data_IF_144607844881
#
_entry.id   IF_144607844881
#
_cell.length_a   1.000
_cell.length_b   1.000
_cell.length_c   1.000
_cell.angle_alpha   90.00
_cell.angle_beta   90.00
_cell.angle_gamma   90.00
#
_symmetry.space_group_name_H-M   'P 1'
#
loop_
_entity.id
_entity.type
_entity.pdbx_description
1 polymer ?
#
# COMPACT_ATOMS: atom_id res chain seq x y z
N UNK A 1 -8.99 19.64 19.90
CA UNK A 1 -8.98 17.94 19.51
C UNK A 1 -10.03 17.26 19.85
N UNK A 2 -10.76 16.83 18.55
CA UNK A 2 -12.11 16.11 18.32
C UNK A 2 -11.12 14.35 19.41
N UNK A 3 -12.03 13.90 20.22
CA UNK A 3 -11.28 12.46 20.82
C UNK A 3 -11.66 11.09 19.92
N UNK A 4 -10.58 11.27 19.43
CA UNK A 4 -11.36 9.93 18.20
C UNK A 4 -11.45 8.44 18.76
N UNK A 5 -13.05 8.13 18.92
CA UNK A 5 -13.61 7.28 19.52
C UNK A 5 -12.51 5.73 19.26
N UNK A 6 -12.43 4.60 20.44
CA UNK A 6 -10.83 3.97 20.11
C UNK A 6 -11.43 3.01 19.27
N UNK A 7 -12.79 2.67 18.70
CA UNK A 7 -13.64 1.71 17.58
C UNK A 7 -12.65 2.51 16.14
N UNK A 8 -12.81 3.89 16.18
CA UNK A 8 -12.74 4.21 14.82
C UNK A 8 -11.03 4.31 14.65
N UNK A 9 -10.00 4.42 15.58
CA UNK A 9 -8.78 4.15 15.83
C UNK A 9 -8.61 3.20 15.22
N UNK A 10 -8.79 1.86 16.18
CA UNK A 10 -8.75 0.48 15.66
C UNK A 10 -8.96 0.20 14.37
N UNK A 11 -9.92 0.97 13.91
CA UNK A 11 -10.55 0.45 12.31
C UNK A 11 -9.69 0.73 11.29
N UNK A 12 -9.23 2.13 11.90
CA UNK A 12 -8.79 2.44 10.54
C UNK A 12 -7.13 2.18 10.46
N UNK A 13 -6.16 1.30 11.85
CA UNK A 13 -5.29 0.47 12.03
C UNK A 13 -5.65 -0.48 10.78
N UNK A 14 -6.67 -1.39 11.37
CA UNK A 14 -6.66 -2.44 10.50
C UNK A 14 -6.65 -1.94 8.98
N UNK A 15 -7.64 -1.44 8.60
CA UNK A 15 -7.82 -0.86 7.22
C UNK A 15 -6.18 -0.40 6.81
N UNK A 16 -5.37 0.08 7.16
CA UNK A 16 -4.21 0.63 7.03
C UNK A 16 -3.60 -0.61 6.78
N UNK A 17 -3.47 -1.72 7.89
CA UNK A 17 -2.63 -2.70 7.65
C UNK A 17 -2.86 -3.74 6.44
N UNK A 18 -4.21 -3.89 6.36
CA UNK A 18 -4.53 -4.95 5.06
C UNK A 18 -4.34 -4.22 3.74
N UNK A 19 -4.32 -3.11 4.15
CA UNK A 19 -4.05 -1.82 2.29
C UNK A 19 -2.72 -1.98 2.31
N UNK A 20 -2.11 -2.13 3.43
CA UNK A 20 -0.04 -2.20 3.17
C UNK A 20 -0.19 -3.34 2.39
N UNK A 21 -0.14 -4.38 3.02
CA UNK A 21 -0.36 -5.93 2.37
C UNK A 21 -0.72 -6.20 0.97
N UNK A 22 -1.82 -5.21 0.50
CA UNK A 22 -2.67 -5.58 -0.39
C UNK A 22 -2.16 -4.84 -1.69
N UNK A 23 -1.06 -3.59 -1.14
CA UNK A 23 0.02 -2.34 -1.48
C UNK A 23 1.08 -3.15 -2.15
N UNK A 24 1.46 -3.61 -1.21
CA UNK A 24 2.77 -4.21 -1.21
C UNK A 24 2.67 -5.45 -2.26
N UNK A 25 1.55 -6.52 -1.96
CA UNK A 25 1.67 -7.18 -3.07
C UNK A 25 1.60 -7.15 -4.75
N UNK A 26 0.30 -5.61 -4.56
CA UNK A 26 0.23 -5.08 -6.36
C UNK A 26 1.69 -3.92 -6.35
N UNK A 27 2.57 -3.38 -6.05
CA UNK A 27 3.77 -3.00 -6.25
C UNK A 27 4.77 -4.01 -6.41
N UNK A 28 5.04 -5.05 -6.31
CA UNK A 28 5.77 -6.34 -6.38
C UNK A 28 5.49 -6.76 -7.69
N UNK A 29 4.10 -7.06 -7.73
CA UNK A 29 3.79 -7.67 -9.10
C UNK A 29 3.88 -6.65 -10.47
N UNK A 30 3.73 -5.41 -10.18
CA UNK A 30 3.73 -4.30 -10.91
C UNK A 30 5.50 -4.22 -11.27
N UNK A 31 6.64 -4.64 -10.59
CA UNK A 31 7.93 -4.46 -10.58
C UNK A 31 8.47 -5.83 -11.10
N UNK A 32 7.71 -6.89 -11.34
CA UNK A 32 7.80 -8.28 -12.22
C UNK A 32 7.56 -8.38 -13.22
N UNK A 33 5.96 -7.52 -13.53
CA UNK A 33 6.02 -7.62 -14.99
C UNK A 33 6.34 -6.68 -15.81
N UNK A 34 6.94 -5.71 -15.14
CA UNK A 34 8.18 -4.57 -15.81
C UNK A 34 9.23 -5.63 -16.58
N UNK A 35 9.61 -6.64 -15.77
CA UNK A 35 10.50 -7.48 -16.11
C UNK A 35 12.14 -7.38 -15.86
N UNK A 36 11.57 -6.06 -14.63
CA UNK A 36 13.29 -6.41 -13.73
C UNK A 36 13.56 -7.30 -13.04
N UNK A 37 14.73 -7.98 -13.73
CA UNK A 37 15.47 -8.78 -13.29
C UNK A 37 15.30 -9.33 -11.74
N UNK A 38 15.34 -10.45 -11.00
CA UNK A 38 14.90 -11.05 -9.70
C UNK A 38 14.02 -9.98 -8.76
N UNK A 39 12.65 -9.59 -9.27
CA UNK A 39 11.62 -8.69 -8.97
C UNK A 39 10.98 -9.29 -7.46
N UNK A 40 11.71 -10.00 -6.88
CA UNK A 40 11.14 -10.67 -5.30
C UNK A 40 12.51 -9.91 -4.60
N UNK A 41 13.55 -9.96 -5.15
CA UNK A 41 15.15 -10.12 -4.59
C UNK A 41 15.56 -8.78 -4.84
N UNK A 42 15.27 -8.21 -5.63
CA UNK A 42 15.49 -6.86 -6.73
C UNK A 42 14.85 -5.25 -5.21
N UNK A 43 16.19 -4.60 -4.78
CA UNK A 43 16.04 -3.25 -4.46
C UNK A 43 15.10 -2.88 -4.77
N UNK A 44 15.02 -1.82 -4.16
CA UNK A 44 13.89 -0.31 -4.61
C UNK A 44 15.40 0.32 -5.61
N UNK A 45 16.26 0.57 -4.66
CA UNK A 45 17.81 0.98 -6.04
C UNK A 45 17.76 0.54 -6.91
N UNK A 46 17.97 -1.00 -7.38
CA UNK A 46 18.02 -1.78 -8.29
C UNK A 46 16.86 -1.46 -9.67
N UNK A 47 15.48 -1.45 -9.11
CA UNK A 47 14.73 -0.88 -9.72
C UNK A 47 14.47 0.49 -10.53
N UNK A 48 15.00 1.39 -9.40
CA UNK A 48 15.23 2.93 -9.75
C UNK A 48 16.36 2.79 -11.37
N UNK A 49 17.41 1.90 -11.24
CA UNK A 49 18.41 2.32 -12.14
C UNK A 49 17.99 1.38 -13.32
N UNK A 50 17.01 0.58 -13.33
CA UNK A 50 16.62 0.25 -14.76
C UNK A 50 15.16 0.90 -15.35
N UNK A 51 14.62 1.15 -14.30
CA UNK A 51 13.38 2.11 -14.60
C UNK A 51 12.20 2.73 -13.50
N UNK A 52 13.32 4.11 -13.25
CA UNK A 52 12.85 5.03 -12.92
C UNK A 52 10.80 5.09 -12.49
N UNK A 53 10.62 4.97 -13.80
CA UNK A 53 9.23 5.07 -14.10
C UNK A 53 8.23 4.20 -13.45
N UNK A 54 8.51 2.89 -13.25
CA UNK A 54 8.42 1.61 -12.71
C UNK A 54 9.01 1.93 -11.29
N UNK A 55 9.51 2.42 -10.65
CA UNK A 55 10.47 2.93 -8.98
C UNK A 55 9.05 3.67 -8.83
N UNK A 56 8.88 4.52 -9.38
CA UNK A 56 7.92 5.44 -8.51
C UNK A 56 6.45 4.75 -8.60
N UNK A 57 5.76 4.47 -9.71
CA UNK A 57 4.93 3.56 -9.31
C UNK A 57 4.89 2.70 -8.78
N UNK A 58 5.50 1.79 -8.36
CA UNK A 58 5.82 0.86 -7.43
C UNK A 58 5.98 1.66 -5.87
N UNK A 59 6.40 2.67 -5.41
CA UNK A 59 6.42 3.72 -4.33
C UNK A 59 5.05 4.28 -4.37
N UNK A 60 4.10 4.81 -5.24
CA UNK A 60 2.70 5.31 -5.46
C UNK A 60 1.72 3.85 -4.52
N UNK A 61 2.45 2.65 -5.55
CA UNK A 61 1.26 1.93 -5.21
C UNK A 61 0.88 1.75 -3.89
N UNK A 62 2.47 1.11 -3.14
CA UNK A 62 2.61 0.78 -2.25
C UNK A 62 2.07 1.66 -0.79
N UNK A 63 2.04 2.93 -1.08
CA UNK A 63 1.52 4.21 -0.17
C UNK A 63 0.05 4.29 -0.50
N UNK A 64 -0.23 4.19 -1.83
CA UNK A 64 -1.69 4.68 -1.92
C UNK A 64 -2.36 3.26 -1.07
N UNK A 65 -2.06 1.89 -0.96
CA UNK A 65 -2.54 0.59 -0.43
C UNK A 65 -3.02 1.07 1.12
N UNK A 66 -2.03 1.61 1.98
CA UNK A 66 -2.63 1.98 3.37
C UNK A 66 -3.65 3.65 3.53
N UNK A 67 -3.31 3.91 2.73
CA UNK A 67 -4.39 5.18 2.21
C UNK A 67 -6.00 5.01 1.85
N UNK A 68 -5.87 4.19 1.01
CA UNK A 68 -6.90 3.43 0.67
C UNK A 68 -7.79 2.88 1.63
N UNK A 69 -6.91 1.69 2.27
CA UNK A 69 -7.34 0.75 3.00
C UNK A 69 -8.06 1.62 4.52
N UNK A 70 -7.52 2.54 5.01
CA UNK A 70 -8.04 3.15 6.09
C UNK A 70 -9.24 4.02 5.37
N UNK A 71 -9.04 4.40 4.21
CA UNK A 71 -10.34 5.05 3.86
C UNK A 71 -11.58 4.46 3.69
N UNK A 72 -11.97 3.06 3.38
CA UNK A 72 -12.48 2.24 2.99
C UNK A 72 -13.14 1.58 4.57
N UNK A 73 -12.18 1.28 5.19
CA UNK A 73 -12.22 1.15 6.65
C UNK A 73 -12.65 2.23 7.50
N UNK A 74 -12.67 3.24 7.13
CA UNK A 74 -13.81 4.35 8.22
C UNK A 74 -14.85 4.71 6.98
N UNK A 75 -14.83 4.37 5.83
CA UNK A 75 -16.31 4.65 5.08
C UNK A 75 -17.64 3.90 5.61
N UNK A 76 -17.22 1.90 6.04
CA UNK A 76 -18.04 1.28 6.65
C UNK A 76 -19.00 1.54 8.15
N UNK A 77 -19.73 2.29 7.75
CA UNK A 77 -20.19 2.39 9.07
C UNK A 77 -20.49 1.25 9.56
N UNK A 78 -20.35 0.45 10.67
CA UNK A 78 -20.96 -0.63 11.58
C UNK A 78 -22.51 -0.65 10.97
N UNK A 79 -23.25 -1.34 10.30
CA UNK A 79 -24.09 -2.43 10.70
C UNK A 79 -24.29 -2.54 11.71
N UNK A 80 -25.57 -2.10 12.00
CA UNK A 80 -25.77 -2.29 13.85
C UNK A 80 -26.59 -3.62 13.95
#
# INVERSE_FOLDING_TARGET
MRDLQPGVVSRGIVGAFIGLVVGAIVSVNVVIFAGIEDGYEATITEVFSENALVAIAAILLLAAGPIIGVLIALRERPHS
#
